data_IF_717827187900
#
_entry.id   IF_717827187900
#
_cell.length_a   1.000
_cell.length_b   1.000
_cell.length_c   1.000
_cell.angle_alpha   90.00
_cell.angle_beta   90.00
_cell.angle_gamma   90.00
#
_symmetry.space_group_name_H-M   'P 1'
#
loop_
_entity.id
_entity.type
_entity.pdbx_description
1 polymer ?
#
# COMPACT_ATOMS: atom_id res chain seq x y z
N UNK A 1 -9.57 -0.64 2.84
CA UNK A 1 -8.47 -0.67 2.14
C UNK A 1 -8.30 0.78 1.24
N UNK A 2 -7.09 1.68 1.61
CA UNK A 2 -6.74 2.77 0.69
C UNK A 2 -5.87 2.43 -0.41
N UNK A 3 -7.06 3.21 -1.40
CA UNK A 3 -6.46 3.54 -2.85
C UNK A 3 -5.47 4.54 -3.41
N UNK A 4 -3.86 4.23 -3.76
CA UNK A 4 -3.38 5.08 -4.54
C UNK A 4 -3.22 5.49 -5.52
N UNK A 5 -3.18 6.24 -6.00
CA UNK A 5 -3.29 7.09 -7.92
C UNK A 5 -1.76 7.02 -8.05
N UNK A 6 -1.12 6.67 -8.49
CA UNK A 6 0.19 7.00 -8.93
C UNK A 6 0.28 7.82 -10.07
N UNK A 7 0.81 9.41 -10.05
CA UNK A 7 0.97 9.80 -11.26
C UNK A 7 2.40 10.35 -11.08
N UNK A 8 2.94 9.87 -12.39
CA UNK A 8 4.51 10.45 -13.03
C UNK A 8 4.32 11.92 -13.42
N UNK A 9 4.68 13.19 -13.27
CA UNK A 9 4.99 14.13 -13.84
C UNK A 9 6.19 14.83 -14.09
N UNK A 10 6.42 14.75 -15.42
CA UNK A 10 7.71 15.14 -15.89
C UNK A 10 7.96 16.53 -15.81
N UNK A 11 9.03 17.20 -15.95
CA UNK A 11 9.50 18.59 -15.50
C UNK A 11 10.65 19.23 -16.11
N UNK A 12 11.46 20.16 -16.26
CA UNK A 12 12.69 20.41 -16.88
C UNK A 12 12.82 21.18 -15.72
N UNK A 13 14.55 21.17 -15.26
CA UNK A 13 14.73 22.44 -14.45
C UNK A 13 15.58 23.53 -15.73
N UNK A 14 15.73 24.58 -14.50
CA UNK A 14 16.14 25.86 -15.47
C UNK A 14 17.08 25.70 -16.32
N UNK A 15 18.11 24.59 -16.38
CA UNK A 15 19.02 23.89 -17.74
C UNK A 15 18.55 23.07 -18.40
N UNK A 16 17.32 22.98 -18.58
CA UNK A 16 16.71 22.13 -19.27
C UNK A 16 16.96 20.52 -19.07
N UNK A 17 17.49 19.91 -17.78
CA UNK A 17 17.39 18.69 -17.52
C UNK A 17 16.08 18.34 -17.09
N UNK A 18 15.75 17.02 -17.74
CA UNK A 18 14.31 16.27 -16.93
C UNK A 18 14.63 15.74 -15.77
N UNK A 19 13.32 16.55 -15.06
CA UNK A 19 13.50 15.28 -13.32
C UNK A 19 11.44 14.80 -13.46
N UNK A 20 11.80 14.22 -12.29
CA UNK A 20 10.09 13.18 -12.31
C UNK A 20 9.61 13.39 -11.00
N UNK A 21 8.57 14.54 -10.52
CA UNK A 21 7.77 13.98 -9.65
C UNK A 21 7.04 12.62 -9.65
N UNK A 22 6.98 11.99 -8.42
CA UNK A 22 6.18 10.95 -8.35
C UNK A 22 5.13 11.49 -7.24
N UNK A 23 4.25 11.58 -7.41
CA UNK A 23 2.90 12.28 -6.66
C UNK A 23 1.43 11.37 -7.22
N UNK A 24 0.05 11.60 -6.76
CA UNK A 24 -0.91 11.40 -7.21
C UNK A 24 -1.79 12.31 -6.40
N UNK A 25 -3.25 12.02 -6.86
CA UNK A 25 -4.36 12.44 -5.95
C UNK A 25 -4.19 11.99 -4.27
N UNK A 26 -4.82 12.51 -3.52
CA UNK A 26 -5.05 11.84 -2.19
C UNK A 26 -5.39 10.80 -2.33
N UNK A 27 -4.72 10.06 -1.05
CA UNK A 27 -5.82 8.42 -1.41
C UNK A 27 -6.75 8.46 -1.16
N UNK A 28 -7.84 7.84 -2.11
CA UNK A 28 -9.07 7.51 -1.43
C UNK A 28 -9.11 6.28 -0.84
N UNK A 29 -10.43 5.66 -0.17
CA UNK A 29 -10.51 4.73 0.13
C UNK A 29 -11.69 4.42 1.14
N UNK A 30 -12.38 3.31 1.18
CA UNK A 30 -13.27 2.74 2.11
C UNK A 30 -12.54 2.58 3.17
N UNK A 31 -14.18 3.59 4.19
CA UNK A 31 -14.38 3.63 5.68
C UNK A 31 -14.51 2.40 6.17
N UNK A 32 -13.58 1.71 6.65
CA UNK A 32 -13.70 0.36 6.83
C UNK A 32 -13.14 0.12 8.57
N UNK A 33 -14.29 -0.47 9.29
CA UNK A 33 -14.44 -0.49 11.02
C UNK A 33 -12.91 -1.30 10.98
N UNK A 34 -12.60 -1.19 12.17
CA UNK A 34 -11.08 -1.95 12.72
C UNK A 34 -9.99 -1.33 11.63
N UNK A 35 -10.23 -0.54 10.32
CA UNK A 35 -8.73 -0.28 10.09
C UNK A 35 -7.92 1.28 10.38
N UNK A 36 -7.08 1.61 10.45
CA UNK A 36 -6.58 2.78 10.61
C UNK A 36 -7.44 4.05 9.83
N UNK A 37 -7.37 4.07 8.84
CA UNK A 37 -8.25 5.04 7.97
C UNK A 37 -9.74 5.00 8.55
N UNK A 38 -10.94 4.17 8.60
CA UNK A 38 -11.28 4.09 9.22
C UNK A 38 -12.15 5.19 10.87
N UNK A 39 -10.55 4.98 11.56
CA UNK A 39 -10.51 5.15 12.93
C UNK A 39 -10.42 6.64 13.07
N UNK A 40 -9.80 7.35 12.03
CA UNK A 40 -9.59 8.55 11.86
C UNK A 40 -11.10 9.22 10.94
N UNK A 41 -11.67 8.42 10.02
CA UNK A 41 -13.04 8.55 9.39
C UNK A 41 -13.60 9.14 10.52
N UNK A 42 -13.47 8.48 11.55
CA UNK A 42 -14.68 8.68 12.55
C UNK A 42 -14.27 9.46 13.52
N UNK A 43 -12.70 10.06 13.49
CA UNK A 43 -12.47 10.91 14.36
C UNK A 43 -11.57 10.51 16.25
N UNK A 44 -11.35 9.60 15.76
CA UNK A 44 -10.55 8.66 16.70
C UNK A 44 -9.10 8.72 16.59
N UNK A 45 -8.27 8.50 17.77
CA UNK A 45 -6.68 8.30 17.75
C UNK A 45 -6.86 6.78 16.94
N UNK A 46 -6.05 6.59 16.34
CA UNK A 46 -5.76 5.26 15.89
C UNK A 46 -3.70 4.41 15.83
N UNK A 47 -4.09 3.74 17.20
CA UNK A 47 -3.24 2.70 17.71
C UNK A 47 -2.77 1.31 16.58
N UNK A 48 -1.72 1.06 15.90
CA UNK A 48 -2.03 -0.08 14.98
C UNK A 48 -0.54 -0.84 15.16
N UNK A 49 -0.96 -1.58 16.33
CA UNK A 49 0.71 -2.30 16.59
C UNK A 49 1.16 -3.45 15.47
N UNK A 50 2.47 -2.72 15.10
CA UNK A 50 3.06 -3.91 13.85
C UNK A 50 4.09 -4.36 14.24
N UNK A 51 4.36 -5.42 13.76
CA UNK A 51 5.42 -6.54 13.31
C UNK A 51 6.30 -6.34 12.43
N UNK A 52 7.42 -6.27 12.53
CA UNK A 52 8.64 -6.89 11.54
C UNK A 52 8.70 -8.15 11.00
N UNK A 53 8.18 -8.96 10.99
CA UNK A 53 8.32 -10.17 10.08
C UNK A 53 7.09 -9.95 9.47
N UNK A 54 7.26 -9.63 8.43
CA UNK A 54 7.05 -9.43 7.03
C UNK A 54 6.11 -11.17 6.32
N UNK A 55 6.33 -12.30 6.77
CA UNK A 55 6.42 -13.39 6.31
C UNK A 55 4.64 -13.90 6.18
N UNK A 56 4.03 -14.18 5.30
CA UNK A 56 2.88 -14.15 4.62
C UNK A 56 2.60 -15.77 4.86
N UNK A 57 2.35 -15.82 6.59
CA UNK A 57 2.61 -17.11 7.08
C UNK A 57 1.43 -18.03 6.62
N UNK A 58 0.36 -17.61 6.63
CA UNK A 58 -1.31 -18.28 5.93
C UNK A 58 -0.83 -18.69 4.38
N UNK A 59 -0.33 -17.86 3.86
CA UNK A 59 0.13 -17.76 2.05
C UNK A 59 1.00 -19.26 1.93
N UNK A 60 2.14 -19.13 2.96
CA UNK A 60 3.28 -20.11 3.13
C UNK A 60 2.83 -21.55 3.56
N UNK A 61 1.47 -21.66 4.26
CA UNK A 61 0.88 -22.51 4.68
C UNK A 61 -0.18 -23.16 3.43
N UNK A 62 -0.94 -22.66 2.89
CA UNK A 62 -1.55 -22.78 1.42
C UNK A 62 -0.47 -23.13 0.44
N UNK A 63 0.60 -22.88 0.32
CA UNK A 63 1.72 -23.02 -0.87
C UNK A 63 1.63 -24.38 -0.36
N UNK A 64 2.52 -25.03 0.75
CA UNK A 64 2.51 -26.84 1.28
C UNK A 64 1.97 -27.52 0.25
N UNK A 65 0.87 -26.89 0.28
CA UNK A 65 -0.18 -28.15 0.16
C UNK A 65 -0.23 -28.01 -1.62
N UNK A 66 0.19 -27.30 -2.04
CA UNK A 66 0.35 -27.35 -3.78
C UNK A 66 1.19 -28.70 -4.26
N UNK A 67 0.52 -29.23 -4.90
CA UNK A 67 0.93 -30.56 -5.40
C UNK A 67 2.33 -30.12 -6.86
N UNK A 68 3.38 -30.08 -6.86
CA UNK A 68 4.10 -29.25 -7.37
C UNK A 68 5.02 -30.05 -8.38
N UNK A 69 4.15 -31.80 -8.61
CA UNK A 69 4.51 -32.46 -9.32
C UNK A 69 4.37 -31.57 -11.34
N UNK A 70 5.80 -31.29 -11.30
CA UNK A 70 6.11 -31.40 -12.74
C UNK A 70 7.53 -31.75 -12.92
N UNK A 71 7.52 -33.06 -12.90
CA UNK A 71 8.21 -33.74 -13.37
C UNK A 71 8.28 -35.53 -14.02
#
# INVERSE_FOLDING_TARGET
MRDYRDELVRRLDPRGVPYYWIGGEAPTGVLEEGTDFGALGESYVSVTPLQLDLTAMELGEELKKWDFAGG
#
